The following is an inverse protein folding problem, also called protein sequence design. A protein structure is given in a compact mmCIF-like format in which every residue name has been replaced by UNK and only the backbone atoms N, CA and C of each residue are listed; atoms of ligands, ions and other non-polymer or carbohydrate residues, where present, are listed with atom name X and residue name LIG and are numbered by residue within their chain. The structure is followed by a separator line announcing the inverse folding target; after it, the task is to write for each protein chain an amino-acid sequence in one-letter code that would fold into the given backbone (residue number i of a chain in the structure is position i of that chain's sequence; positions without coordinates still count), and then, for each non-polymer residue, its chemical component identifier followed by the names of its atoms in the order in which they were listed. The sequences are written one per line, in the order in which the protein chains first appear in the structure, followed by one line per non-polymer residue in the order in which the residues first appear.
data_IF_505795885858
#
_entry.id   IF_505795885858
#
_cell.length_a   1.000
_cell.length_b   1.000
_cell.length_c   1.000
_cell.angle_alpha   90.00
_cell.angle_beta   90.00
_cell.angle_gamma   90.00
#
_symmetry.space_group_name_H-M   'P 1'
#
loop_
_entity.id
_entity.type
_entity.pdbx_description
1 polymer ?
#
# COMPACT_ATOMS: atom_id res chain seq x y z
N UNK A 1 18.18 1.88 -12.44
CA UNK A 1 18.77 2.35 -11.31
C UNK A 1 17.94 2.32 -10.23
N UNK A 2 18.66 1.95 -8.15
CA UNK A 2 17.72 2.68 -7.53
C UNK A 2 18.53 3.23 -6.42
N UNK A 3 18.39 4.57 -5.94
CA UNK A 3 19.31 5.13 -4.77
C UNK A 3 20.70 5.82 -5.51
N UNK A 4 20.67 5.63 -7.14
CA UNK A 4 22.06 5.89 -7.70
C UNK A 4 22.45 7.57 -7.13
N UNK A 5 21.28 8.37 -7.34
CA UNK A 5 21.15 9.88 -7.01
C UNK A 5 21.60 10.28 -5.78
N UNK A 6 21.12 9.49 -4.29
CA UNK A 6 21.43 9.62 -2.95
C UNK A 6 22.74 9.96 -2.95
N UNK A 7 23.67 9.27 -3.85
CA UNK A 7 25.26 9.41 -3.20
C UNK A 7 25.68 9.72 -4.75
N UNK A 8 25.54 10.31 -5.56
CA UNK A 8 26.05 10.61 -7.14
C UNK A 8 25.19 11.77 -7.41
N UNK A 9 25.59 12.99 -7.70
CA UNK A 9 24.62 13.81 -8.06
C UNK A 9 24.79 13.67 -9.72
N UNK A 10 23.87 14.10 -10.47
CA UNK A 10 23.25 13.79 -11.69
C UNK A 10 24.44 14.19 -12.59
N UNK A 11 25.06 15.36 -12.25
CA UNK A 11 26.04 16.33 -12.82
C UNK A 11 27.45 15.21 -13.87
N UNK A 12 27.63 14.63 -12.51
CA UNK A 12 28.62 13.50 -13.28
C UNK A 12 28.69 12.75 -14.71
N UNK A 13 27.63 12.98 -15.01
CA UNK A 13 26.66 12.14 -15.89
C UNK A 13 26.51 12.94 -17.20
N UNK A 14 27.70 13.70 -17.75
CA UNK A 14 27.67 14.93 -18.82
C UNK A 14 26.33 14.00 -20.11
N UNK A 15 26.48 12.91 -20.56
CA UNK A 15 25.85 12.29 -21.32
C UNK A 15 24.18 11.61 -21.11
N UNK A 16 24.14 11.78 -20.53
CA UNK A 16 23.00 11.28 -19.30
C UNK A 16 21.63 11.39 -20.32
N UNK A 17 20.99 11.05 -20.99
CA UNK A 17 19.40 11.06 -21.45
C UNK A 17 18.29 10.51 -20.84
N UNK A 18 18.59 9.15 -20.18
CA UNK A 18 17.37 8.46 -19.53
C UNK A 18 17.68 7.66 -18.28
N UNK A 19 16.96 7.87 -17.63
CA UNK A 19 16.79 6.93 -16.15
C UNK A 19 15.69 6.21 -16.23
N UNK A 20 16.14 4.60 -15.92
CA UNK A 20 15.17 4.01 -15.76
C UNK A 20 15.28 3.43 -14.28
N UNK A 21 14.46 3.84 -13.64
CA UNK A 21 14.51 2.74 -12.07
C UNK A 21 14.04 1.65 -11.84
N UNK A 22 14.25 0.79 -11.00
CA UNK A 22 13.70 -0.65 -10.33
C UNK A 22 12.36 -0.24 -9.31
N UNK A 23 12.33 0.75 -8.84
CA UNK A 23 11.37 1.20 -8.29
C UNK A 23 10.32 1.69 -8.72
N UNK A 24 9.14 1.73 -7.94
CA UNK A 24 7.73 2.83 -8.41
C UNK A 24 7.99 4.16 -8.34
N UNK A 25 8.69 4.62 -6.63
CA UNK A 25 8.82 5.42 -5.92
C UNK A 25 9.50 6.57 -7.14
N UNK A 26 9.86 8.02 -6.99
CA UNK A 26 10.99 8.72 -7.59
C UNK A 26 11.31 9.81 -6.45
N UNK A 27 10.87 9.69 -5.15
CA UNK A 27 11.33 10.09 -3.98
C UNK A 27 13.04 10.49 -3.76
N UNK A 28 13.99 9.43 -4.98
CA UNK A 28 15.24 9.42 -4.93
C UNK A 28 15.91 10.06 -5.76
N UNK A 29 14.88 10.76 -6.18
CA UNK A 29 15.72 10.98 -8.20
C UNK A 29 14.97 12.58 -7.58
N UNK A 30 16.33 13.39 -8.52
CA UNK A 30 16.35 14.84 -8.81
C UNK A 30 15.35 15.12 -9.90
N UNK A 31 14.05 15.34 -9.57
CA UNK A 31 13.27 15.64 -10.58
C UNK A 31 13.51 16.61 -11.31
N UNK A 32 13.45 17.89 -10.33
CA UNK A 32 13.89 19.01 -10.70
C UNK A 32 14.99 19.21 -11.77
N UNK A 33 16.21 18.32 -11.67
CA UNK A 33 17.42 18.88 -12.43
C UNK A 33 17.08 17.93 -13.85
N UNK A 34 16.11 16.65 -13.77
CA UNK A 34 16.24 15.94 -14.93
C UNK A 34 15.09 16.48 -16.07
N UNK A 35 14.39 17.35 -15.59
CA UNK A 35 13.21 18.00 -16.06
C UNK A 35 14.20 19.44 -16.72
N UNK A 36 14.99 19.95 -15.83
CA UNK A 36 15.72 20.89 -16.79
C UNK A 36 16.55 20.78 -17.35
N UNK A 37 17.56 19.14 -17.45
CA UNK A 37 18.32 19.01 -18.63
C UNK A 37 17.88 17.76 -19.82
N UNK A 38 15.88 17.98 -19.60
CA UNK A 38 15.95 17.07 -20.49
C UNK A 38 16.00 15.86 -20.77
N UNK A 39 15.89 15.14 -19.50
CA UNK A 39 16.66 13.67 -18.88
C UNK A 39 15.51 12.96 -19.19
N UNK A 40 14.84 11.96 -19.54
CA UNK A 40 13.77 10.88 -19.44
C UNK A 40 14.29 10.07 -18.13
N UNK A 41 12.30 9.92 -17.14
CA UNK A 41 12.88 9.05 -16.19
C UNK A 41 11.64 8.14 -16.47
N UNK A 42 11.74 7.10 -16.48
CA UNK A 42 10.57 5.96 -16.50
C UNK A 42 11.20 5.25 -15.12
N UNK A 43 10.31 4.37 -14.78
CA UNK A 43 9.94 3.70 -13.55
C UNK A 43 9.64 2.45 -13.53
N UNK A 44 9.31 1.63 -12.47
CA UNK A 44 9.00 -0.08 -12.50
C UNK A 44 7.33 -0.01 -11.85
N UNK A 45 6.64 1.10 -12.47
CA UNK A 45 5.23 1.09 -11.60
C UNK A 45 4.51 -0.34 -12.58
N UNK A 46 4.00 -0.82 -11.44
CA UNK A 46 2.79 -2.02 -11.39
C UNK A 46 3.71 -3.32 -11.09
N UNK A 47 5.08 -3.18 -11.21
CA UNK A 47 5.65 -4.22 -11.62
C UNK A 47 5.64 -4.80 -10.08
N UNK A 48 5.39 -4.14 -9.07
CA UNK A 48 5.73 -4.85 -7.39
C UNK A 48 4.22 -5.14 -7.49
N UNK A 49 2.90 -5.00 -7.78
CA UNK A 49 1.80 -4.98 -7.34
C UNK A 49 1.12 -6.04 -6.58
N UNK A 50 1.36 -7.19 -7.83
CA UNK A 50 0.98 -8.63 -7.17
C UNK A 50 1.48 -8.86 -5.78
N UNK A 51 2.90 -8.91 -5.54
CA UNK A 51 4.02 -9.42 -4.55
C UNK A 51 3.70 -8.32 -3.22
N UNK A 52 3.01 -7.37 -3.41
CA UNK A 52 2.69 -6.24 -2.65
C UNK A 52 1.44 -6.66 -1.77
N UNK A 53 0.28 -6.79 -3.04
CA UNK A 53 -1.22 -7.36 -2.68
C UNK A 53 -1.24 -8.57 -1.88
N UNK A 54 -0.35 -9.48 -2.32
CA UNK A 54 -0.26 -10.96 -2.10
C UNK A 54 0.46 -10.94 -0.35
N UNK A 55 1.47 -9.95 0.38
CA UNK A 55 1.98 -9.80 1.27
C UNK A 55 0.85 -9.22 1.93
N UNK A 56 0.00 -8.36 1.65
CA UNK A 56 -1.07 -7.36 2.22
C UNK A 56 -2.14 -8.41 2.89
N UNK A 57 -2.39 -9.46 2.32
CA UNK A 57 -3.30 -10.43 2.26
C UNK A 57 -2.74 -11.64 3.33
N UNK A 58 -1.00 -11.76 3.12
CA UNK A 58 -0.95 -12.89 4.01
C UNK A 58 -1.14 -12.32 5.29
N UNK A 59 -0.50 -10.92 5.55
CA UNK A 59 -0.22 -10.29 6.91
C UNK A 59 -1.56 -10.07 7.75
N UNK A 60 -2.76 -9.84 6.68
CA UNK A 60 -4.08 -9.78 7.47
C UNK A 60 -4.54 -11.26 7.63
N UNK A 61 -4.28 -12.06 6.49
CA UNK A 61 -4.80 -13.66 7.25
C UNK A 61 -3.67 -14.04 8.05
N UNK A 62 -2.26 -14.00 8.70
CA UNK A 62 -1.55 -14.09 9.64
C UNK A 62 -2.29 -13.96 10.63
N UNK A 63 -2.57 -12.40 10.72
CA UNK A 63 -3.02 -11.69 12.14
C UNK A 63 -4.55 -12.79 12.45
N UNK A 64 -5.88 -12.29 11.42
CA UNK A 64 -7.04 -13.13 11.88
C UNK A 64 -6.96 -14.45 12.31
N UNK A 65 -5.66 -15.30 11.58
CA UNK A 65 -5.83 -16.82 11.73
C UNK A 65 -4.80 -17.13 13.32
N UNK A 66 -4.34 -16.06 13.62
CA UNK A 66 -3.18 -16.40 14.55
C UNK A 66 -2.12 -16.84 14.58
N UNK A 67 -1.97 -16.69 13.20
CA UNK A 67 -0.55 -17.60 12.70
C UNK A 67 0.46 -17.86 13.83
N UNK A 68 1.03 -16.60 14.24
CA UNK A 68 2.20 -16.45 15.49
C UNK A 68 1.82 -17.15 16.72
N UNK A 69 0.28 -17.25 16.83
CA UNK A 69 0.19 -18.59 18.19
C UNK A 69 0.12 -19.87 17.64
N UNK A 70 0.12 -20.20 16.58
CA UNK A 70 -0.16 -21.51 16.03
C UNK A 70 1.76 -22.06 15.82
N UNK A 71 2.20 -20.84 15.16
CA UNK A 71 3.42 -21.36 15.22
C UNK A 71 4.55 -21.51 16.12
N UNK A 72 4.31 -20.81 17.15
CA UNK A 72 4.71 -21.02 18.70
C UNK A 72 4.27 -22.41 19.40
N UNK A 73 3.07 -22.62 19.19
CA UNK A 73 2.72 -23.55 20.06
C UNK A 73 3.27 -25.44 19.02
N UNK A 74 3.33 -24.69 17.60
CA UNK A 74 3.69 -26.11 16.88
C UNK A 74 5.61 -26.52 17.34
N UNK A 75 6.08 -25.42 17.27
CA UNK A 75 7.82 -25.54 17.78
C UNK A 75 8.01 -25.81 19.17
N UNK A 76 7.21 -25.75 20.38
CA UNK A 76 6.82 -26.42 21.23
C UNK A 76 6.11 -27.66 21.53
N UNK A 77 5.87 -28.06 20.04
CA UNK A 77 5.08 -30.13 20.05
C UNK A 77 4.11 -29.80 20.64
N UNK A 78 3.02 -28.74 20.85
CA UNK A 78 1.89 -28.30 21.78
C UNK A 78 0.60 -28.45 20.79
N UNK A 79 -0.19 -29.11 21.08
CA UNK A 79 -1.63 -29.14 20.40
C UNK A 79 -2.51 -28.25 21.18
N UNK A 80 -2.64 -27.00 20.63
CA UNK A 80 -3.39 -25.66 21.39
C UNK A 80 -4.62 -25.60 20.29
N UNK A 81 -6.17 -25.19 20.74
CA UNK A 81 -7.12 -24.11 20.17
C UNK A 81 -6.82 -23.45 20.70
N UNK A 82 -7.54 -22.22 19.54
CA UNK A 82 -7.55 -21.02 19.92
C UNK A 82 -8.71 -20.74 18.97
N UNK A 83 -10.12 -20.22 19.71
CA UNK A 83 -11.43 -20.17 19.57
C UNK A 83 -11.72 -18.16 19.43
N UNK A 84 -10.74 -17.46 18.81
CA UNK A 84 -10.72 -16.35 18.39
C UNK A 84 -10.40 -16.21 17.05
N UNK A 85 -10.62 -16.96 16.33
CA UNK A 85 -10.18 -17.13 14.75
C UNK A 85 -11.41 -16.08 14.36
N UNK A 86 -10.97 -15.68 13.34
CA UNK A 86 -11.74 -14.46 12.42
C UNK A 86 -11.93 -15.00 10.80
N UNK A 87 -13.11 -14.43 10.22
CA UNK A 87 -12.88 -14.64 8.92
C UNK A 87 -12.95 -13.14 8.21
N UNK A 88 -12.46 -13.07 6.53
CA UNK A 88 -12.32 -12.08 6.10
C UNK A 88 -13.87 -11.79 5.69
N UNK A 89 -14.45 -12.81 5.03
CA UNK A 89 -15.59 -12.78 4.13
C UNK A 89 -16.44 -11.63 5.27
N UNK A 90 -17.53 -10.45 4.62
CA UNK A 90 -18.05 -9.54 4.67
C UNK A 90 -17.44 -8.33 5.60
N UNK A 91 -16.17 -8.61 5.71
CA UNK A 91 -14.87 -7.43 6.23
C UNK A 91 -15.30 -6.28 5.08
N UNK A 92 -14.75 -4.90 5.93
CA UNK A 92 -14.64 -4.00 5.10
C UNK A 92 -13.22 -3.18 5.01
N UNK A 93 -12.84 -3.53 3.63
CA UNK A 93 -11.41 -3.08 3.37
C UNK A 93 -11.18 -1.45 2.98
N UNK A 94 -10.69 -1.09 3.84
CA UNK A 94 -10.51 0.59 3.35
C UNK A 94 -8.54 0.36 2.62
N UNK A 95 -8.74 0.90 1.42
CA UNK A 95 -7.61 1.04 0.44
C UNK A 95 -7.47 2.78 0.66
N UNK A 96 -6.32 3.22 1.22
CA UNK A 96 -5.48 4.46 1.07
C UNK A 96 -4.77 4.62 -0.36
N UNK A 97 -5.36 5.16 -1.31
CA UNK A 97 -4.47 5.47 -2.60
C UNK A 97 -4.86 3.62 -3.51
N UNK A 98 -5.83 4.32 -4.69
CA UNK A 98 -6.72 3.61 -5.29
C UNK A 98 -5.75 3.29 -6.76
N UNK A 99 -4.22 3.12 -7.17
CA UNK A 99 -3.47 2.90 -7.93
C UNK A 99 -2.96 1.80 -8.22
N UNK A 100 -2.32 1.17 -8.86
CA UNK A 100 -2.20 -0.27 -9.06
C UNK A 100 -1.65 -0.93 -8.08
N UNK A 101 -1.23 -0.90 -6.68
CA UNK A 101 -1.36 -1.61 -6.00
C UNK A 101 -2.34 -1.48 -5.03
N UNK A 102 -3.26 -0.66 -4.71
CA UNK A 102 -4.38 -0.87 -4.06
C UNK A 102 -5.43 -1.26 -5.10
N UNK A 103 -5.38 -1.09 -6.34
CA UNK A 103 -6.47 -2.05 -7.15
C UNK A 103 -6.11 -3.80 -6.86
N UNK A 104 -4.90 -3.91 -6.97
CA UNK A 104 -4.55 -5.42 -6.89
C UNK A 104 -4.84 -6.14 -5.40
N UNK A 105 -4.52 -4.93 -4.82
CA UNK A 105 -5.35 -5.04 -3.11
C UNK A 105 -6.76 -5.57 -3.26
N UNK A 106 -7.25 -4.72 -3.87
CA UNK A 106 -8.93 -4.41 -4.51
C UNK A 106 -9.27 -5.92 -4.79
N UNK A 107 -8.84 -6.67 -5.96
CA UNK A 107 -9.08 -7.54 -6.29
C UNK A 107 -8.88 -8.93 -5.44
N UNK A 108 -7.90 -9.16 -4.62
CA UNK A 108 -7.65 -10.27 -3.86
C UNK A 108 -8.71 -10.14 -3.01
N UNK A 109 -8.79 -8.96 -1.99
CA UNK A 109 -9.96 -8.99 -0.60
C UNK A 109 -11.00 -9.51 -1.50
N UNK A 110 -11.31 -8.98 -2.40
CA UNK A 110 -13.23 -9.01 -3.23
C UNK A 110 -13.06 -10.61 -3.07
N UNK A 111 -11.72 -11.60 -3.60
CA UNK A 111 -12.31 -12.81 -3.42
C UNK A 111 -12.37 -13.69 -2.37
N UNK A 112 -12.28 -12.51 -1.10
CA UNK A 112 -12.58 -13.18 0.45
C UNK A 112 -14.04 -12.77 0.32
N UNK A 113 -14.73 -12.39 -0.45
CA UNK A 113 -16.21 -11.88 -0.22
C UNK A 113 -16.07 -10.66 0.84
N UNK A 114 -14.92 -10.21 0.00
CA UNK A 114 -15.10 -8.20 1.42
C UNK A 114 -15.38 -7.42 0.85
N UNK A 115 -16.07 -6.09 1.62
CA UNK A 115 -16.17 -5.04 0.69
C UNK A 115 -15.22 -4.27 0.32
N UNK A 116 -14.86 -3.68 -0.53
CA UNK A 116 -13.91 -2.42 -0.71
C UNK A 116 -14.48 -1.37 -1.13
N UNK A 117 -13.45 -0.25 0.00
CA UNK A 117 -13.83 0.97 0.15
C UNK A 117 -12.20 1.52 -0.54
N UNK A 118 -11.96 2.44 -1.34
CA UNK A 118 -11.29 3.09 -1.62
C UNK A 118 -10.91 4.51 -1.15
N UNK A 119 -9.92 5.06 -0.97
CA UNK A 119 -10.03 7.30 -0.86
C UNK A 119 -8.65 7.07 -1.78
N UNK A 120 -9.16 7.95 -2.82
CA UNK A 120 -8.20 8.54 -3.72
C UNK A 120 -8.34 9.80 -4.41
N UNK A 121 -7.69 10.80 -4.48
CA UNK A 121 -8.14 11.98 -5.26
C UNK A 121 -9.07 11.50 -6.83
N UNK A 122 -8.72 10.51 -7.42
CA UNK A 122 -10.19 10.24 -8.49
C UNK A 122 -11.28 9.69 -7.79
N UNK A 123 -12.73 10.30 -7.96
CA UNK A 123 -14.05 9.89 -7.38
C UNK A 123 -14.42 8.78 -8.10
N UNK A 124 -13.74 8.51 -9.20
CA UNK A 124 -14.26 7.11 -10.31
C UNK A 124 -12.92 6.51 -10.08
N UNK A 125 -13.16 5.37 -9.77
CA UNK A 125 -12.03 4.39 -9.50
C UNK A 125 -12.49 2.57 -9.87
N UNK A 126 -12.71 1.98 -11.12
CA UNK A 126 -12.72 0.79 -11.08
C UNK A 126 -12.21 -0.39 -10.24
N UNK A 127 -12.62 -1.15 -9.60
CA UNK A 127 -12.40 -2.25 -8.63
C UNK A 127 -12.87 -2.00 -7.41
N UNK A 128 -13.82 -1.04 -6.64
CA UNK A 128 -13.86 -0.62 -5.69
C UNK A 128 -15.45 -0.23 -5.44
N UNK A 129 -15.94 -0.68 -4.45
CA UNK A 129 -18.01 -0.65 -4.36
C UNK A 129 -17.93 0.90 -3.32
N UNK A 130 -17.07 1.42 -3.51
CA UNK A 130 -17.43 3.17 -2.85
C UNK A 130 -15.93 3.45 -3.13
N UNK A 131 -16.14 5.22 -3.22
CA UNK A 131 -14.71 5.66 -3.23
C UNK A 131 -14.99 6.63 -2.54
N UNK A 132 -13.99 7.96 -1.23
CA UNK A 132 -14.34 8.40 -0.47
C UNK A 132 -13.21 9.58 -1.03
N UNK A 133 -13.49 10.60 -0.82
CA UNK A 133 -12.49 11.87 -1.46
C UNK A 133 -10.94 11.89 -0.06
N UNK A 134 -10.01 11.94 -0.49
CA UNK A 134 -8.95 12.52 0.92
C UNK A 134 -9.64 12.89 1.91
N UNK A 135 -10.16 14.57 1.85
CA UNK A 135 -10.69 14.76 2.25
C UNK A 135 -11.61 13.78 3.20
N UNK A 136 -11.99 12.99 3.21
CA UNK A 136 -13.41 12.54 3.83
C UNK A 136 -12.30 10.89 4.37
N UNK A 137 -11.05 10.56 4.19
CA UNK A 137 -10.36 9.54 4.80
C UNK A 137 -11.04 9.01 6.31
N UNK A 138 -10.71 9.95 7.20
CA UNK A 138 -11.08 9.93 8.61
C UNK A 138 -12.82 9.37 8.40
N UNK A 139 -13.67 9.68 7.51
CA UNK A 139 -15.21 8.77 7.29
C UNK A 139 -14.74 7.25 7.15
N UNK A 140 -13.67 7.52 5.87
CA UNK A 140 -13.64 6.13 5.30
C UNK A 140 -13.01 5.06 6.20
N UNK A 141 -11.86 5.18 7.06
CA UNK A 141 -11.02 4.59 8.03
C UNK A 141 -12.01 4.15 8.95
N UNK A 142 -12.79 5.10 9.58
CA UNK A 142 -13.77 4.97 10.78
C UNK A 142 -14.82 3.57 10.89
N UNK A 143 -15.31 3.31 9.13
CA UNK A 143 -16.17 2.63 8.38
C UNK A 143 -14.96 1.48 8.43
N UNK A 144 -13.72 0.86 8.32
CA UNK A 144 -13.25 0.05 8.14
C UNK A 144 -12.67 -0.87 9.12
N UNK A 145 -13.07 -2.25 8.50
CA UNK A 145 -12.15 -3.57 9.70
C UNK A 145 -10.68 -3.64 9.31
N UNK A 146 -10.48 -3.16 8.52
CA UNK A 146 -8.73 -3.46 7.50
C UNK A 146 -8.42 -2.28 6.96
N UNK A 147 -7.57 -1.59 7.48
CA UNK A 147 -7.12 -0.20 6.53
C UNK A 147 -5.21 -0.47 6.03
N UNK A 148 -5.00 -0.24 4.34
CA UNK A 148 -4.40 -0.33 4.14
C UNK A 148 -4.02 0.92 2.99
N UNK A 149 -2.17 1.44 3.13
CA UNK A 149 -1.74 2.62 2.80
C UNK A 149 -1.58 2.19 1.73
N UNK A 150 -1.81 2.38 0.52
CA UNK A 150 -0.98 2.31 -0.62
C UNK A 150 -0.53 3.76 -1.58
N UNK A 151 -0.36 4.60 -0.89
CA UNK A 151 0.08 6.03 -1.38
C UNK A 151 1.39 5.99 -1.62
N UNK A 152 1.64 6.82 -2.65
CA UNK A 152 3.54 7.51 -2.87
C UNK A 152 3.92 8.27 -1.57
N UNK A 153 5.26 8.35 -1.16
CA UNK A 153 5.05 9.37 -0.15
C UNK A 153 5.68 10.91 -1.21
N UNK A 154 4.76 11.76 -0.87
CA UNK A 154 4.88 12.90 -1.16
C UNK A 154 4.56 13.94 -0.09
N UNK A 155 4.73 15.26 0.10
CA UNK A 155 4.56 15.85 0.84
C UNK A 155 3.15 16.47 1.66
N UNK A 156 2.18 15.88 0.78
CA UNK A 156 1.03 15.82 0.76
C UNK A 156 0.78 14.36 1.47
N UNK A 157 1.35 13.29 1.55
CA UNK A 157 1.09 12.19 2.08
C UNK A 157 1.91 11.69 3.14
N UNK A 158 3.06 12.77 3.50
CA UNK A 158 3.54 11.77 4.40
C UNK A 158 3.04 12.41 5.97
N UNK A 159 2.92 11.82 7.15
CA UNK A 159 2.47 11.65 8.06
C UNK A 159 0.84 11.48 7.72
N UNK A 160 0.22 10.86 6.71
CA UNK A 160 -1.08 11.17 6.64
C UNK A 160 -1.61 9.68 7.55
N UNK A 161 -0.93 8.65 8.14
CA UNK A 161 -1.43 8.10 8.87
C UNK A 161 -0.67 8.46 10.25
N UNK A 162 -1.61 9.22 10.78
CA UNK A 162 -1.43 10.06 12.03
C UNK A 162 -1.66 9.40 13.20
N UNK A 163 -1.63 9.65 14.81
CA UNK A 163 -2.33 9.04 15.78
C UNK A 163 -3.58 9.40 15.71
N UNK A 164 -4.52 10.61 14.77
CA UNK A 164 -5.86 11.22 14.76
C UNK A 164 -6.87 10.16 13.85
N UNK A 165 -5.82 10.11 13.03
CA UNK A 165 -6.61 9.28 11.71
C UNK A 165 -6.44 7.86 12.50
N UNK A 166 -5.49 7.47 13.28
CA UNK A 166 -5.17 6.02 13.74
C UNK A 166 -6.88 5.68 14.71
N UNK A 167 -7.00 6.78 15.43
CA UNK A 167 -7.55 6.82 16.53
C UNK A 167 -9.13 6.54 16.22
N UNK A 168 -9.44 6.95 15.01
CA UNK A 168 -10.55 7.09 14.44
C UNK A 168 -10.94 5.82 13.59
N UNK A 169 -10.11 4.90 13.68
CA UNK A 169 -10.36 3.69 12.94
C UNK A 169 -11.02 2.78 14.28
N UNK A 170 -12.02 1.03 14.02
CA UNK A 170 -12.51 0.51 14.94
C UNK A 170 -12.08 0.12 15.70
N UNK A 171 -11.79 -0.44 17.19
CA UNK A 171 -10.84 -1.62 18.05
C UNK A 171 -10.54 -2.47 17.26
#
# INVERSE_FOLDING_TARGET
CNGLFLYTPPDKFPKLRTVQLTSAGLDRVPMDYMDAHGIKVFNARGVYSAPMAEFAVCSVLGFYKRSAFFSAAQSEHRWEKHRGLEELGGKRVVIVGAGSVGRACADRFRAFGCEIIGVDRRTAVDGFDKIYSIGDIRAAVSAGDIVIFCLPLTKETEHIANAELLCAMKD
#
